data_IF_374886487209
#
_entry.id   IF_374886487209
#
_cell.length_a   1.000
_cell.length_b   1.000
_cell.length_c   1.000
_cell.angle_alpha   90.00
_cell.angle_beta   90.00
_cell.angle_gamma   90.00
#
_symmetry.space_group_name_H-M   'P 1'
#
loop_
_entity.id
_entity.type
_entity.pdbx_description
1 polymer ?
#
# COMPACT_ATOMS: atom_id res chain seq x y z
N UNK A 1 25.01 15.76 -6.19
CA UNK A 1 23.80 14.75 -6.48
C UNK A 1 23.22 15.74 -5.62
N UNK A 2 22.00 16.41 -6.56
CA UNK A 2 20.87 16.80 -5.80
C UNK A 2 20.39 16.37 -4.43
N UNK A 3 19.92 16.83 -3.21
CA UNK A 3 19.05 16.41 -2.44
C UNK A 3 17.88 16.08 -2.63
N UNK A 4 16.90 15.19 -2.19
CA UNK A 4 15.38 14.82 -2.20
C UNK A 4 14.74 16.00 -1.51
N UNK A 5 13.80 17.14 -2.00
CA UNK A 5 12.76 17.60 -1.24
C UNK A 5 11.22 16.51 -0.51
N UNK A 6 11.47 16.02 0.58
CA UNK A 6 10.27 14.98 1.07
C UNK A 6 9.51 15.37 1.07
N UNK A 7 8.83 16.95 1.10
CA UNK A 7 7.67 17.48 0.50
C UNK A 7 7.34 17.56 -0.29
N UNK A 8 7.38 17.37 -1.53
CA UNK A 8 7.31 17.21 -2.76
C UNK A 8 7.22 15.15 -2.86
N UNK A 9 8.32 15.09 -2.78
CA UNK A 9 8.45 13.13 -2.69
C UNK A 9 7.40 12.69 -1.71
N UNK A 10 6.70 13.36 -0.70
CA UNK A 10 6.25 12.15 0.42
C UNK A 10 5.08 12.93 0.68
N UNK A 11 4.06 12.16 1.34
CA UNK A 11 2.76 12.56 1.95
C UNK A 11 2.41 11.57 3.15
N UNK A 12 3.12 12.89 4.20
CA UNK A 12 2.64 12.71 5.82
C UNK A 12 0.94 12.32 5.53
N UNK A 13 0.24 13.57 4.75
CA UNK A 13 -1.44 13.09 4.83
C UNK A 13 -1.68 12.07 4.35
N UNK A 14 -1.21 11.49 3.66
CA UNK A 14 -1.42 9.81 3.04
C UNK A 14 -1.33 9.21 4.33
N UNK A 15 0.08 8.79 4.79
CA UNK A 15 -0.01 7.93 6.16
C UNK A 15 -0.85 8.74 7.45
N UNK A 16 -1.27 9.88 7.54
CA UNK A 16 -2.36 9.93 8.76
C UNK A 16 -3.83 9.41 8.34
N UNK A 17 -4.15 9.62 7.13
CA UNK A 17 -5.12 8.99 6.22
C UNK A 17 -5.54 7.79 6.54
N UNK A 18 -4.11 7.19 6.12
CA UNK A 18 -4.32 5.29 6.23
C UNK A 18 -4.10 4.95 8.42
N UNK A 19 -3.83 6.09 8.81
CA UNK A 19 -3.66 5.56 10.78
C UNK A 19 -5.44 5.79 10.75
N UNK A 20 -5.82 6.98 10.48
CA UNK A 20 -7.23 7.24 10.92
C UNK A 20 -8.58 5.77 10.58
N UNK A 21 -8.14 5.23 9.21
CA UNK A 21 -9.31 4.52 8.34
C UNK A 21 -8.83 3.14 10.13
N UNK A 22 -7.40 2.86 10.05
CA UNK A 22 -7.06 1.57 10.64
C UNK A 22 -7.98 1.55 12.27
N UNK A 23 -7.64 2.70 12.82
CA UNK A 23 -8.21 3.24 13.62
C UNK A 23 -10.40 3.12 14.09
N UNK A 24 -10.72 3.26 13.14
CA UNK A 24 -11.89 2.98 12.52
C UNK A 24 -12.36 1.60 12.44
N UNK A 25 -11.38 1.21 11.45
CA UNK A 25 -11.83 -0.52 10.97
C UNK A 25 -11.62 -0.98 12.27
N UNK A 26 -10.91 -0.98 13.36
CA UNK A 26 -10.96 -1.61 14.61
C UNK A 26 -11.68 -1.08 15.65
N UNK A 27 -12.80 -0.37 15.51
CA UNK A 27 -13.92 -0.46 16.07
C UNK A 27 -15.04 -1.20 15.13
N UNK A 28 -15.01 -1.31 14.36
CA UNK A 28 -16.05 -1.45 13.08
C UNK A 28 -15.90 -2.51 12.79
N UNK A 29 -14.56 -3.59 12.82
CA UNK A 29 -14.56 -5.09 12.54
C UNK A 29 -13.33 -6.01 13.52
N UNK A 30 -13.14 -4.86 14.39
CA UNK A 30 -12.00 -5.79 15.70
C UNK A 30 -10.63 -5.76 14.80
N UNK A 31 -9.46 -6.58 15.56
CA UNK A 31 -8.58 -6.72 15.31
C UNK A 31 -7.81 -7.47 13.66
N UNK A 32 -6.79 -6.43 13.08
CA UNK A 32 -6.13 -6.30 12.09
C UNK A 32 -5.83 -7.99 12.28
N UNK A 33 -5.05 -8.16 13.46
CA UNK A 33 -4.44 -9.54 13.47
C UNK A 33 -5.37 -10.80 13.22
N UNK A 34 -6.03 -10.83 13.73
CA UNK A 34 -7.20 -11.72 13.51
C UNK A 34 -7.83 -11.63 12.09
N UNK A 35 -8.38 -10.49 11.55
CA UNK A 35 -8.75 -10.70 10.59
C UNK A 35 -7.79 -11.43 8.99
N UNK A 36 -6.84 -10.61 9.43
CA UNK A 36 -5.62 -11.11 8.55
C UNK A 36 -4.70 -12.40 8.84
N UNK A 37 -4.48 -12.66 9.50
CA UNK A 37 -3.51 -13.80 10.18
C UNK A 37 -4.21 -14.98 10.06
N UNK A 38 -6.00 -15.06 10.50
CA UNK A 38 -6.33 -16.41 10.76
C UNK A 38 -7.40 -16.18 9.50
N UNK A 39 -6.68 -15.38 7.94
CA UNK A 39 -7.63 -15.36 6.71
C UNK A 39 -8.52 -15.45 6.55
N UNK A 40 -9.81 -14.59 7.61
CA UNK A 40 -11.08 -14.12 7.77
C UNK A 40 -11.39 -12.61 6.34
N UNK A 41 -10.36 -12.27 6.15
CA UNK A 41 -10.59 -11.13 4.71
C UNK A 41 -8.83 -11.58 4.47
N UNK A 42 -9.28 -11.48 2.79
CA UNK A 42 -8.17 -12.06 1.87
C UNK A 42 -7.80 -10.66 1.18
N UNK A 43 -6.25 -10.09 1.99
CA UNK A 43 -5.63 -8.64 1.69
C UNK A 43 -5.79 -8.34 0.05
N UNK A 44 -5.17 -8.99 -0.58
CA UNK A 44 -4.80 -8.78 -1.91
C UNK A 44 -5.89 -8.90 -2.37
N UNK A 45 -6.70 -9.36 -2.57
CA UNK A 45 -8.32 -9.16 -4.01
C UNK A 45 -8.86 -8.29 -2.77
N UNK A 46 -9.06 -7.67 -1.51
CA UNK A 46 -9.36 -6.42 -0.98
C UNK A 46 -8.61 -5.34 -1.90
N UNK A 47 -7.30 -5.63 -1.60
CA UNK A 47 -6.78 -4.43 -2.73
C UNK A 47 -6.88 -4.30 -3.99
N UNK A 48 -7.36 -5.25 -4.33
CA UNK A 48 -7.63 -4.90 -6.01
C UNK A 48 -9.23 -4.46 -6.31
N UNK A 49 -10.11 -4.92 -5.08
CA UNK A 49 -11.08 -4.23 -5.09
C UNK A 49 -11.14 -2.71 -4.82
N UNK A 50 -10.22 -2.10 -3.95
CA UNK A 50 -10.07 -0.56 -3.73
C UNK A 50 -9.87 -0.29 -5.04
N UNK A 51 -8.86 -0.40 -5.71
CA UNK A 51 -7.85 -0.44 -7.16
C UNK A 51 -9.59 -0.04 -8.24
N UNK A 52 -10.30 -0.92 -8.38
CA UNK A 52 -11.16 -1.10 -9.27
C UNK A 52 -12.56 0.13 -8.77
N UNK A 53 -12.29 0.07 -7.26
CA UNK A 53 -13.60 1.45 -6.84
C UNK A 53 -12.76 2.58 -6.80
N UNK A 54 -11.95 3.07 -6.36
CA UNK A 54 -10.80 4.18 -7.32
C UNK A 54 -11.14 4.29 -8.79
N UNK A 55 -11.02 3.50 -9.40
CA UNK A 55 -10.88 3.65 -11.24
C UNK A 55 -12.45 4.14 -11.59
N UNK A 56 -13.10 3.60 -10.51
CA UNK A 56 -15.03 4.30 -11.19
C UNK A 56 -14.94 5.26 -10.30
N UNK A 57 -14.57 5.50 -9.22
CA UNK A 57 -15.34 6.54 -8.98
C UNK A 57 -14.11 7.96 -8.03
N UNK A 58 -13.08 8.02 -8.64
CA UNK A 58 -12.06 9.03 -8.41
C UNK A 58 -12.15 9.44 -6.72
N UNK A 59 -12.43 8.54 -5.94
CA UNK A 59 -12.37 9.08 -4.63
C UNK A 59 -10.99 8.34 -3.96
N UNK A 60 -10.18 9.26 -3.83
CA UNK A 60 -8.98 9.12 -3.73
C UNK A 60 -8.65 8.11 -1.87
N UNK A 61 -9.67 8.13 -0.99
CA UNK A 61 -10.11 7.28 0.05
C UNK A 61 -9.55 5.75 -0.28
N UNK A 62 -10.09 5.24 -1.25
CA UNK A 62 -9.75 4.03 -2.13
C UNK A 62 -8.36 3.46 -2.06
N UNK A 63 -7.51 4.51 -2.55
CA UNK A 63 -6.29 4.51 -2.29
C UNK A 63 -5.20 4.66 -1.06
N UNK A 64 -6.04 4.79 0.07
CA UNK A 64 -5.52 4.67 1.27
C UNK A 64 -6.18 3.41 1.49
N UNK A 65 -7.18 3.23 1.27
CA UNK A 65 -7.17 1.84 1.69
C UNK A 65 -6.57 0.17 1.14
N UNK A 66 -6.52 0.85 -0.16
CA UNK A 66 -5.49 -0.32 -1.10
C UNK A 66 -4.49 -0.23 -0.29
N UNK A 67 -3.52 0.73 0.37
CA UNK A 67 -2.08 0.72 0.69
C UNK A 67 -2.51 -0.21 2.72
N UNK A 68 -3.33 0.22 2.77
CA UNK A 68 -3.61 -0.63 4.24
C UNK A 68 -3.69 -2.13 3.84
N UNK A 69 -4.68 -2.49 3.34
CA UNK A 69 -4.24 -3.66 2.65
C UNK A 69 -3.26 -4.22 2.42
N UNK A 70 -2.41 -3.94 1.25
CA UNK A 70 -0.87 -3.96 1.37
C UNK A 70 -0.20 -4.15 2.46
N UNK A 71 -0.32 -3.35 3.45
CA UNK A 71 0.65 -3.17 4.47
C UNK A 71 -0.07 -4.63 5.75
N UNK A 72 -1.44 -4.82 5.53
CA UNK A 72 -1.85 -5.96 6.08
C UNK A 72 -1.13 -7.13 5.48
N UNK A 73 -1.22 -7.47 4.38
CA UNK A 73 -0.47 -8.31 3.77
C UNK A 73 1.31 -8.72 4.53
N UNK A 74 1.66 -6.97 4.58
CA UNK A 74 2.51 -7.34 5.04
C UNK A 74 3.26 -7.73 6.07
N UNK A 75 2.15 -7.43 6.94
CA UNK A 75 2.10 -7.61 8.75
C UNK A 75 1.83 -8.52 8.59
N UNK A 76 0.82 -9.38 7.79
CA UNK A 76 0.20 -10.80 8.33
C UNK A 76 0.07 -11.30 6.79
N UNK A 77 1.42 -11.66 6.45
CA UNK A 77 1.38 -12.46 5.10
C UNK A 77 0.43 -13.93 4.72
N UNK A 78 -0.54 -13.95 4.18
CA UNK A 78 -1.32 -15.07 3.52
C UNK A 78 -0.95 -16.02 2.46
N UNK A 79 0.16 -15.66 1.86
CA UNK A 79 0.85 -16.29 0.75
C UNK A 79 2.05 -17.31 1.63
N UNK A 80 2.27 -18.18 1.28
CA UNK A 80 3.53 -19.22 2.11
C UNK A 80 4.86 -19.07 1.91
N UNK A 81 5.58 -18.62 2.79
CA UNK A 81 6.63 -18.38 2.19
C UNK A 81 6.98 -16.92 1.74
N UNK A 82 6.01 -15.69 2.34
CA UNK A 82 6.18 -14.80 1.86
C UNK A 82 7.09 -13.91 2.85
N UNK A 83 8.38 -13.57 2.37
CA UNK A 83 9.10 -12.90 3.50
C UNK A 83 9.63 -11.33 2.28
N UNK A 84 10.34 -10.18 3.10
CA UNK A 84 11.07 -9.13 2.73
C UNK A 84 12.71 -9.44 2.77
N UNK A 85 12.94 -9.08 1.51
CA UNK A 85 14.44 -9.21 0.97
C UNK A 85 14.22 -7.58 0.03
N UNK A 86 15.17 -6.60 0.54
CA UNK A 86 15.59 -5.82 -0.39
C UNK A 86 16.41 -6.29 -1.36
N UNK A 87 15.58 -5.64 -2.74
CA UNK A 87 15.97 -6.15 -4.37
C UNK A 87 17.18 -4.49 -5.11
N UNK A 88 18.01 -5.02 -5.57
CA UNK A 88 18.72 -3.54 -6.78
C UNK A 88 18.19 -3.73 -7.71
N UNK A 89 18.29 -3.18 -8.65
CA UNK A 89 18.27 -2.84 -10.01
C UNK A 89 17.90 -4.29 -10.62
N UNK A 90 18.79 -4.99 -11.05
CA UNK A 90 18.89 -6.40 -11.28
C UNK A 90 17.42 -7.13 -11.17
N UNK A 91 17.05 -7.36 -9.92
CA UNK A 91 15.65 -7.58 -9.05
C UNK A 91 14.50 -7.27 -9.58
N UNK A 92 14.37 -5.90 -10.35
CA UNK A 92 13.37 -4.95 -10.21
C UNK A 92 12.32 -5.59 -10.76
N UNK A 93 11.37 -5.33 -10.36
CA UNK A 93 9.40 -5.52 -11.26
C UNK A 93 9.31 -4.90 -12.39
N UNK A 94 10.15 -3.62 -12.31
CA UNK A 94 10.38 -3.00 -13.73
C UNK A 94 9.00 -1.74 -13.75
N UNK A 95 8.87 -1.14 -14.31
CA UNK A 95 7.54 -0.05 -14.49
C UNK A 95 7.03 0.22 -15.74
N UNK A 96 5.52 0.57 -15.48
CA UNK A 96 5.12 0.88 -16.91
C UNK A 96 5.46 2.30 -17.58
N UNK A 97 5.68 2.64 -18.12
CA UNK A 97 6.30 3.96 -18.43
C UNK A 97 7.95 4.10 -18.32
N UNK A 98 7.75 5.68 -18.49
CA UNK A 98 9.40 5.90 -18.30
C UNK A 98 9.64 7.21 -17.75
N UNK A 99 10.12 6.80 -16.70
CA UNK A 99 10.93 7.79 -15.63
C UNK A 99 11.72 8.56 -16.18
N UNK A 100 12.26 9.71 -15.86
CA UNK A 100 12.77 10.83 -15.59
C UNK A 100 14.20 10.01 -15.80
N UNK A 101 14.62 9.77 -14.99
CA UNK A 101 15.93 8.95 -14.70
C UNK A 101 17.17 10.36 -14.96
N UNK A 102 17.94 10.13 -15.44
CA UNK A 102 19.14 11.21 -15.62
C UNK A 102 19.43 12.65 -16.61
N UNK A 103 17.93 12.11 -17.46
CA UNK A 103 17.76 13.45 -18.69
C UNK A 103 17.17 14.38 -17.95
N UNK A 104 16.90 14.80 -16.44
CA UNK A 104 15.89 15.67 -15.81
C UNK A 104 16.71 15.86 -14.40
N UNK A 105 17.43 15.80 -14.14
CA UNK A 105 18.56 15.82 -12.74
C UNK A 105 19.23 17.00 -13.01
#
# INVERSE_FOLDING_TARGET
MAEPNMKNEYSERFDQLRKNRVEMSFHKYGPAKTNFKDKLVDALKTHDLCIEKYKETKNTEYLVDAANYLMFEFMYPQLDGAYFKATDSDESAGTVGEAIGEWGL
#
